data_IF_599206361288
#
_entry.id   IF_599206361288
#
_cell.length_a   1.000
_cell.length_b   1.000
_cell.length_c   1.000
_cell.angle_alpha   90.00
_cell.angle_beta   90.00
_cell.angle_gamma   90.00
#
_symmetry.space_group_name_H-M   'P 1'
#
loop_
_entity.id
_entity.type
_entity.pdbx_description
1 polymer ?
#
# COMPACT_ATOMS: atom_id res chain seq x y z
N UNK A 1 -3.68 16.50 11.41
CA UNK A 1 -4.56 17.76 12.19
C UNK A 1 -5.66 16.31 13.01
N UNK A 2 -6.19 15.68 11.99
CA UNK A 2 -7.36 14.75 12.67
C UNK A 2 -6.59 13.69 13.75
N UNK A 3 -5.88 13.11 13.85
CA UNK A 3 -5.02 12.07 15.00
C UNK A 3 -4.59 13.46 15.80
N UNK A 4 -3.98 14.49 15.80
CA UNK A 4 -3.96 15.59 17.04
C UNK A 4 -5.14 15.90 17.78
N UNK A 5 -6.40 16.34 16.93
CA UNK A 5 -7.31 16.01 17.34
C UNK A 5 -8.42 14.97 18.29
N UNK A 6 -8.01 14.04 17.69
CA UNK A 6 -8.51 12.41 18.54
C UNK A 6 -7.85 12.28 19.94
N UNK A 7 -6.38 12.82 19.88
CA UNK A 7 -5.32 12.44 20.87
C UNK A 7 -5.44 13.68 21.68
N UNK A 8 -6.38 15.17 21.43
CA UNK A 8 -6.45 15.97 22.15
C UNK A 8 -4.38 16.73 22.36
N UNK A 9 -3.88 16.60 21.40
CA UNK A 9 -2.93 17.22 20.85
C UNK A 9 -2.68 18.61 20.61
N UNK A 10 -3.35 19.53 21.98
CA UNK A 10 -3.04 21.27 21.82
C UNK A 10 -4.01 21.74 21.09
N UNK A 11 -5.14 21.08 20.39
CA UNK A 11 -5.55 21.26 19.35
C UNK A 11 -7.42 20.67 19.57
N UNK A 12 -8.01 21.65 19.51
CA UNK A 12 -9.54 21.20 20.22
C UNK A 12 -10.18 21.64 19.02
N UNK A 13 -11.59 21.02 18.74
CA UNK A 13 -12.72 21.38 18.11
C UNK A 13 -14.30 20.94 19.28
N UNK A 14 -15.29 21.17 18.19
CA UNK A 14 -16.29 21.35 18.83
C UNK A 14 -16.89 19.36 18.64
N UNK A 15 -17.87 19.02 19.73
CA UNK A 15 -17.86 17.68 19.34
C UNK A 15 -18.22 16.97 17.98
N UNK A 16 -17.63 15.90 17.96
CA UNK A 16 -17.44 15.69 16.30
C UNK A 16 -16.77 15.85 15.25
N UNK A 17 -16.33 17.65 15.64
CA UNK A 17 -15.91 18.06 14.78
C UNK A 17 -14.30 17.47 13.90
N UNK A 18 -13.70 16.61 14.39
CA UNK A 18 -12.90 16.07 14.36
C UNK A 18 -13.00 15.16 12.52
N UNK A 19 -14.66 14.78 12.82
CA UNK A 19 -14.58 14.20 11.46
C UNK A 19 -15.15 14.37 10.52
N UNK A 20 -14.98 16.09 10.44
CA UNK A 20 -15.13 16.88 9.65
C UNK A 20 -14.16 17.01 9.09
N UNK A 21 -12.98 17.38 9.71
CA UNK A 21 -11.32 17.42 9.44
C UNK A 21 -11.10 15.87 8.92
N UNK A 22 -11.35 15.14 9.16
CA UNK A 22 -11.34 13.93 8.58
C UNK A 22 -11.76 14.02 7.14
N UNK A 23 -13.22 13.67 6.56
CA UNK A 23 -13.69 14.05 6.12
C UNK A 23 -13.23 14.75 4.58
N UNK A 24 -12.75 16.23 5.37
CA UNK A 24 -12.28 16.68 4.18
C UNK A 24 -10.95 16.39 3.60
N UNK A 25 -10.07 16.23 4.58
CA UNK A 25 -8.48 15.41 4.13
C UNK A 25 -8.57 14.10 2.69
N UNK A 26 -9.76 13.36 3.17
CA UNK A 26 -10.44 11.82 2.15
C UNK A 26 -10.67 12.91 1.21
N UNK A 27 -11.72 13.37 0.65
CA UNK A 27 -12.00 14.46 -0.26
C UNK A 27 -11.05 15.29 -0.77
N UNK A 28 -10.04 15.64 -0.05
CA UNK A 28 -8.95 16.39 -0.76
C UNK A 28 -7.89 15.16 -1.12
N UNK A 29 -7.93 14.19 -1.25
CA UNK A 29 -7.38 12.95 -1.39
C UNK A 29 -6.13 12.24 -0.77
N UNK A 30 -5.98 12.67 0.80
CA UNK A 30 -5.18 11.71 1.33
C UNK A 30 -5.51 10.23 1.96
N UNK A 31 -4.70 9.75 1.01
CA UNK A 31 -4.58 8.02 1.15
C UNK A 31 -5.40 7.56 2.40
N UNK A 32 -4.33 8.35 3.65
CA UNK A 32 -4.09 8.05 5.40
C UNK A 32 -5.64 8.34 5.17
N UNK A 33 -6.18 9.06 5.40
CA UNK A 33 -7.70 9.55 5.83
C UNK A 33 -8.96 9.07 5.14
N UNK A 34 -8.21 8.51 3.31
CA UNK A 34 -9.60 8.06 2.93
C UNK A 34 -9.30 6.23 3.11
N UNK A 35 -8.59 5.99 3.91
CA UNK A 35 -8.31 4.70 4.44
C UNK A 35 -9.35 4.77 6.16
N UNK A 36 -8.98 5.62 6.78
CA UNK A 36 -9.56 5.98 8.38
C UNK A 36 -10.78 6.15 8.01
N UNK A 37 -10.68 6.69 7.08
CA UNK A 37 -12.80 7.15 6.65
C UNK A 37 -13.61 5.54 6.84
N UNK A 38 -12.94 4.99 5.42
CA UNK A 38 -13.25 3.48 5.60
C UNK A 38 -13.33 2.56 6.53
N UNK A 39 -11.96 2.35 7.29
CA UNK A 39 -12.74 1.77 8.55
C UNK A 39 -13.37 2.07 9.96
N UNK A 40 -13.65 3.42 9.85
CA UNK A 40 -14.76 4.15 10.42
C UNK A 40 -16.35 3.88 10.29
N UNK A 41 -16.60 3.98 8.63
CA UNK A 41 -17.67 3.38 8.05
C UNK A 41 -17.75 1.98 7.97
N UNK A 42 -16.95 1.15 8.33
CA UNK A 42 -17.30 -0.41 8.43
C UNK A 42 -17.89 -0.85 10.23
N UNK A 43 -17.32 0.32 10.76
CA UNK A 43 -16.96 -0.57 12.45
C UNK A 43 -18.61 -0.02 12.46
N UNK A 44 -19.17 0.92 11.87
CA UNK A 44 -21.13 1.47 12.37
C UNK A 44 -21.93 0.11 12.19
N UNK A 45 -22.48 0.07 13.27
CA UNK A 45 -23.79 -0.72 13.65
C UNK A 45 -25.13 -0.46 13.00
N UNK A 46 -25.47 0.20 12.25
CA UNK A 46 -26.37 0.83 11.22
C UNK A 46 -27.16 0.33 10.06
N UNK A 47 -28.33 -0.90 10.43
CA UNK A 47 -28.44 -1.32 9.14
C UNK A 47 -29.25 -1.27 7.76
N UNK A 48 -29.83 0.18 8.40
CA UNK A 48 -30.17 1.00 7.35
C UNK A 48 -29.45 1.46 6.64
N UNK A 49 -27.97 2.28 6.86
CA UNK A 49 -27.50 2.78 5.94
C UNK A 49 -26.32 1.53 5.42
N UNK A 50 -26.14 0.51 6.16
CA UNK A 50 -25.24 -0.83 5.57
C UNK A 50 -25.05 -0.78 4.09
N UNK A 51 -25.65 -0.93 3.07
CA UNK A 51 -25.02 -0.92 2.05
C UNK A 51 -24.17 0.12 1.39
N UNK A 52 -24.99 0.98 1.92
CA UNK A 52 -24.36 2.75 0.95
C UNK A 52 -23.04 2.56 2.32
N UNK A 53 -22.30 2.27 2.85
CA UNK A 53 -21.49 2.31 3.79
C UNK A 53 -20.22 1.39 3.49
N UNK A 54 -20.77 0.16 2.94
CA UNK A 54 -19.97 -1.03 2.45
C UNK A 54 -19.45 -0.32 0.84
N UNK A 55 -20.21 0.57 0.30
CA UNK A 55 -19.95 0.54 -1.02
C UNK A 55 -18.99 2.09 -0.68
N UNK A 56 -18.88 2.86 0.20
CA UNK A 56 -18.37 4.19 0.03
C UNK A 56 -16.86 3.40 0.69
N UNK A 57 -16.80 2.23 1.57
CA UNK A 57 -15.82 1.33 2.03
C UNK A 57 -15.13 1.37 1.14
N UNK A 58 -15.27 0.42 0.07
CA UNK A 58 -14.59 -0.09 -1.33
C UNK A 58 -14.23 1.08 -1.90
N UNK A 59 -14.92 1.80 -2.12
CA UNK A 59 -14.44 2.83 -2.83
C UNK A 59 -12.96 3.62 -2.29
N UNK A 60 -13.22 3.98 -1.10
CA UNK A 60 -12.18 4.77 -0.27
C UNK A 60 -11.27 3.73 -0.24
N UNK A 61 -11.30 2.89 0.17
CA UNK A 61 -10.11 1.87 0.35
C UNK A 61 -9.34 1.16 -1.09
N UNK A 62 -9.80 1.52 -2.04
CA UNK A 62 -9.30 1.53 -3.91
C UNK A 62 -8.83 2.80 -3.97
N UNK A 63 -9.44 3.81 -3.82
CA UNK A 63 -8.28 5.02 -4.08
C UNK A 63 -7.36 5.09 -2.98
N UNK A 64 -7.00 4.86 -1.81
CA UNK A 64 -6.20 5.07 -1.15
C UNK A 64 -5.12 3.81 -1.76
N UNK A 65 -5.14 2.51 -1.81
CA UNK A 65 -4.60 1.42 -2.38
C UNK A 65 -3.85 1.89 -4.02
N UNK A 66 -4.48 2.62 -4.83
CA UNK A 66 -4.15 3.11 -6.11
C UNK A 66 -2.93 4.40 -6.07
N UNK A 67 -2.84 4.76 -4.50
CA UNK A 67 -2.01 5.70 -4.31
C UNK A 67 -0.99 5.43 -3.22
N UNK A 68 -0.97 3.95 -3.52
CA UNK A 68 -0.20 3.50 -3.10
C UNK A 68 0.02 3.30 -1.29
N UNK A 69 -1.13 3.42 -0.73
CA UNK A 69 -1.61 2.79 0.64
C UNK A 69 -1.71 1.46 1.24
N UNK A 70 -0.75 0.45 1.10
CA UNK A 70 -0.05 -1.11 0.66
C UNK A 70 -1.41 -1.54 1.89
N UNK A 71 -1.62 -1.04 3.00
CA UNK A 71 -2.55 -1.67 4.13
C UNK A 71 -4.35 -1.51 3.56
N UNK A 72 -4.79 -0.43 2.98
CA UNK A 72 -5.64 -0.61 1.97
C UNK A 72 -5.56 -1.65 1.01
N UNK A 73 -4.57 -2.00 0.56
CA UNK A 73 -4.87 -2.85 -1.14
C UNK A 73 -4.85 -4.46 0.09
N UNK A 74 -4.34 -4.57 1.07
CA UNK A 74 -4.71 -5.79 1.70
C UNK A 74 -5.74 -6.03 2.28
N UNK A 75 -6.70 -5.02 2.81
CA UNK A 75 -7.74 -4.80 3.10
C UNK A 75 -8.66 -4.99 2.00
N UNK A 76 -8.88 -4.73 1.00
CA UNK A 76 -9.65 -5.01 -0.01
C UNK A 76 -9.03 -5.89 -0.54
N UNK A 77 -8.15 -6.75 -0.14
CA UNK A 77 -8.14 -8.09 -0.92
C UNK A 77 -8.71 -9.27 0.02
N UNK A 78 -8.61 -8.71 1.04
CA UNK A 78 -9.19 -9.61 2.39
C UNK A 78 -10.86 -9.34 1.84
N UNK A 79 -11.35 -8.05 1.67
CA UNK A 79 -12.87 -8.07 1.37
C UNK A 79 -13.11 -8.87 0.81
N UNK A 80 -12.83 -8.86 -0.64
CA UNK A 80 -12.75 -9.78 -2.26
C UNK A 80 -12.71 -11.28 -1.76
N UNK A 81 -12.15 -11.43 -0.87
CA UNK A 81 -11.95 -12.83 -0.85
C UNK A 81 -12.67 -13.28 0.35
N UNK A 82 -13.29 -12.75 1.12
CA UNK A 82 -14.81 -12.64 1.98
C UNK A 82 -15.66 -12.86 1.20
N UNK A 83 -15.75 -12.20 -0.07
CA UNK A 83 -16.94 -11.79 -1.24
C UNK A 83 -16.74 -13.49 -2.52
N UNK A 84 -16.00 -14.43 -1.99
CA UNK A 84 -15.51 -15.17 -3.17
C UNK A 84 -14.94 -14.38 -4.26
N UNK A 85 -14.70 -13.49 -4.62
CA UNK A 85 -14.17 -12.84 -6.02
C UNK A 85 -13.05 -12.94 -5.86
N UNK A 86 -12.12 -13.74 -5.71
CA UNK A 86 -10.38 -14.47 -5.80
C UNK A 86 -9.66 -13.35 -6.74
N UNK A 87 -10.37 -13.26 -7.51
CA UNK A 87 -9.26 -12.79 -9.11
C UNK A 87 -9.19 -11.35 -8.74
N UNK A 88 -10.15 -10.63 -7.91
CA UNK A 88 -10.60 -9.12 -7.43
C UNK A 88 -9.40 -9.22 -5.76
N UNK A 89 -9.50 -10.34 -5.63
CA UNK A 89 -8.57 -10.78 -3.94
C UNK A 89 -7.14 -10.65 -4.39
N UNK A 90 -6.67 -11.23 -5.71
CA UNK A 90 -5.84 -11.26 -6.26
C UNK A 90 -4.96 -10.04 -6.92
N UNK A 91 -5.36 -9.89 -7.35
CA UNK A 91 -5.14 -8.11 -8.00
C UNK A 91 -4.96 -7.20 -6.66
N UNK A 92 -5.51 -7.36 -5.73
CA UNK A 92 -5.63 -6.05 -4.60
C UNK A 92 -4.42 -6.79 -3.75
N UNK A 93 -4.14 -7.90 -3.62
CA UNK A 93 -2.92 -7.94 -3.05
C UNK A 93 -1.64 -7.87 -3.69
N UNK A 94 -1.94 -8.18 -4.94
CA UNK A 94 -0.57 -8.01 -6.07
C UNK A 94 -0.42 -6.32 -5.51
N UNK A 95 -0.87 -5.33 -5.91
CA UNK A 95 -0.99 -4.08 -6.00
C UNK A 95 -0.39 -3.80 -3.95
N UNK A 96 -0.84 -4.20 -3.22
CA UNK A 96 -0.47 -4.21 -1.95
C UNK A 96 0.89 -4.79 -1.74
N UNK A 97 1.41 -5.57 -2.54
CA UNK A 97 2.62 -5.84 -2.63
C UNK A 97 3.75 -4.81 -3.28
N UNK A 98 3.12 -4.21 -4.21
CA UNK A 98 3.98 -3.05 -5.10
C UNK A 98 3.81 -1.76 -4.41
N UNK A 99 2.68 -1.63 -3.38
CA UNK A 99 2.87 -0.96 -2.40
C UNK A 99 3.41 -0.99 -1.00
N UNK A 100 4.38 -2.07 -0.86
CA UNK A 100 5.41 -2.58 0.32
C UNK A 100 4.92 -3.21 1.27
N UNK A 101 3.74 -3.45 1.17
CA UNK A 101 2.48 -4.16 2.25
C UNK A 101 3.18 -5.88 1.86
N UNK A 102 3.97 -5.90 3.17
CA UNK A 102 4.20 -7.95 2.88
C UNK A 102 3.52 -8.54 3.42
N UNK A 103 2.44 -8.30 4.16
CA UNK A 103 1.37 -8.89 4.90
C UNK A 103 0.30 -9.41 3.47
N UNK A 104 0.32 -8.51 2.64
CA UNK A 104 -0.92 -8.76 1.09
C UNK A 104 0.84 -10.09 -0.12
N UNK A 105 2.07 -9.95 -0.24
CA UNK A 105 2.88 -10.05 -0.40
C UNK A 105 2.75 -11.78 0.40
N UNK A 106 2.57 -12.45 1.59
CA UNK A 106 2.25 -13.28 2.20
C UNK A 106 1.30 -14.22 1.65
N UNK A 107 -0.05 -13.45 1.68
CA UNK A 107 -1.31 -14.32 1.31
C UNK A 107 -1.38 -14.75 -0.07
N UNK A 108 -0.46 -14.26 -1.04
CA UNK A 108 -0.07 -14.56 -2.66
C UNK A 108 0.93 -15.67 -2.63
N UNK A 109 2.15 -15.69 -1.30
CA UNK A 109 2.85 -17.02 -1.61
C UNK A 109 2.51 -18.15 -1.10
N UNK A 110 1.43 -18.27 -0.48
CA UNK A 110 0.68 -19.87 -0.35
C UNK A 110 0.08 -20.47 -1.22
N UNK A 111 -0.68 -19.51 -1.86
CA UNK A 111 -1.58 -19.93 -2.61
C UNK A 111 -0.82 -20.60 -3.56
N UNK A 112 -0.38 -20.03 -4.45
CA UNK A 112 1.39 -20.25 -5.50
C UNK A 112 1.69 -21.74 -5.25
N UNK A 113 2.12 -21.37 -3.88
CA UNK A 113 2.94 -22.13 -3.25
C UNK A 113 2.79 -23.92 -3.44
N UNK A 114 1.75 -23.95 -3.15
CA UNK A 114 0.78 -25.70 -2.96
C UNK A 114 -0.60 -25.28 -3.36
N UNK A 115 -0.64 -26.39 -3.94
CA UNK A 115 -2.59 -26.49 -3.72
C UNK A 115 -3.20 -26.39 -2.56
N UNK A 116 -3.92 -25.06 -2.45
CA UNK A 116 -4.84 -25.16 -1.18
C UNK A 116 -6.22 -25.72 -1.10
N UNK A 117 -6.89 -26.45 -0.36
CA UNK A 117 -7.94 -26.91 -0.45
C UNK A 117 -9.16 -26.00 0.19
N UNK A 118 -10.09 -25.55 -0.33
CA UNK A 118 -11.33 -25.10 -0.68
C UNK A 118 -11.54 -25.25 0.59
N UNK A 119 -11.59 -25.70 1.97
CA UNK A 119 -11.78 -25.57 2.89
C UNK A 119 -10.79 -24.83 3.91
N UNK A 120 -9.70 -24.57 3.54
CA UNK A 120 -8.91 -23.65 4.16
C UNK A 120 -8.57 -22.19 3.23
N UNK A 121 -10.00 -21.74 4.19
CA UNK A 121 -10.52 -20.26 3.87
C UNK A 121 -9.40 -18.89 4.17
N UNK A 122 -8.59 -19.82 4.79
CA UNK A 122 -7.25 -18.94 5.19
C UNK A 122 -6.41 -18.45 4.12
N UNK A 123 -5.85 -19.13 3.45
CA UNK A 123 -5.60 -19.14 2.02
C UNK A 123 -5.56 -19.70 0.93
N UNK A 124 -6.92 -19.92 0.34
CA UNK A 124 -7.42 -20.56 -0.42
C UNK A 124 -7.88 -19.42 -0.88
N UNK A 125 -7.26 -19.00 -2.67
CA UNK A 125 -7.53 -17.92 -3.47
C UNK A 125 -7.92 -18.00 -5.14
N UNK A 126 -8.34 -19.71 -5.25
CA UNK A 126 -8.32 -20.25 -6.58
C UNK A 126 -7.63 -20.12 -7.50
N UNK A 127 -6.43 -20.09 -6.86
CA UNK A 127 -4.58 -19.94 -7.94
C UNK A 127 -4.83 -21.79 -8.10
N UNK A 128 -4.05 -21.60 -9.34
CA UNK A 128 -3.08 -22.91 -9.68
C UNK A 128 -0.98 -23.02 -9.22
N UNK A 129 -1.21 -23.74 -8.23
CA UNK A 129 0.00 -23.91 -8.01
C UNK A 129 1.03 -23.45 -8.73
N UNK A 130 1.90 -23.22 -8.67
CA UNK A 130 2.72 -22.74 -9.05
C UNK A 130 4.13 -22.15 -8.27
N UNK A 131 5.22 -23.15 -7.51
CA UNK A 131 6.08 -22.63 -6.45
C UNK A 131 7.28 -21.59 -6.71
N UNK A 132 7.62 -21.11 -8.14
CA UNK A 132 8.40 -20.56 -8.34
C UNK A 132 7.66 -19.05 -8.18
N UNK A 133 6.56 -18.49 -7.92
CA UNK A 133 5.83 -17.32 -8.00
C UNK A 133 5.37 -17.40 -6.67
N UNK A 134 5.19 -18.85 -5.79
CA UNK A 134 5.18 -18.82 -4.18
C UNK A 134 6.60 -18.32 -3.40
N UNK A 135 7.80 -18.33 -4.29
CA UNK A 135 9.09 -18.61 -3.77
C UNK A 135 9.03 -16.70 -3.78
N UNK A 136 9.14 -16.23 -5.28
CA UNK A 136 9.31 -14.74 -5.44
C UNK A 136 8.26 -14.18 -4.80
N UNK A 137 6.99 -13.81 -3.91
CA UNK A 137 6.15 -13.33 -3.19
C UNK A 137 6.72 -13.86 -1.97
N UNK A 138 7.46 -15.14 -1.75
CA UNK A 138 8.03 -15.23 -0.03
C UNK A 138 9.33 -14.57 0.13
N UNK A 139 10.03 -14.88 -0.69
CA UNK A 139 11.21 -13.02 -0.94
C UNK A 139 11.49 -11.86 -0.49
N UNK A 140 10.27 -11.11 -1.34
CA UNK A 140 9.54 -10.24 -1.13
C UNK A 140 8.69 -9.99 0.20
N UNK A 141 7.93 -10.50 0.78
CA UNK A 141 7.22 -10.74 1.73
C UNK A 141 8.10 -10.63 2.75
N UNK A 142 9.67 -11.55 3.42
CA UNK A 142 10.72 -11.14 4.20
C UNK A 142 11.25 -10.03 4.35
N UNK A 143 11.62 -9.54 2.39
CA UNK A 143 12.17 -7.72 2.61
C UNK A 143 11.39 -7.00 2.96
N UNK A 144 10.48 -6.76 2.58
CA UNK A 144 9.49 -6.07 3.14
C UNK A 144 9.17 -6.11 4.73
N UNK A 145 8.93 -7.62 5.02
CA UNK A 145 9.06 -7.08 6.58
C UNK A 145 10.08 -7.06 7.61
N UNK A 146 11.10 -7.26 6.76
CA UNK A 146 12.37 -7.07 8.08
C UNK A 146 12.93 -5.28 7.62
N UNK A 147 12.38 -4.69 6.92
CA UNK A 147 12.92 -3.09 6.43
C UNK A 147 11.91 -2.58 6.17
N UNK A 148 10.60 -2.79 7.01
CA UNK A 148 9.34 -2.16 7.37
C UNK A 148 9.62 -0.12 7.68
N UNK A 149 10.36 -0.50 8.58
CA UNK A 149 11.01 0.76 8.82
C UNK A 149 10.97 1.89 7.71
N UNK A 150 11.81 1.24 6.77
CA UNK A 150 12.45 1.93 5.43
C UNK A 150 11.28 2.87 4.44
N UNK A 151 10.19 1.79 4.96
CA UNK A 151 8.94 2.02 4.03
C UNK A 151 9.39 1.14 2.67
N UNK A 152 9.65 0.41 2.16
CA UNK A 152 10.30 0.15 0.93
C UNK A 152 8.94 -0.14 -0.42
N UNK A 153 8.98 0.22 -1.12
CA UNK A 153 7.90 0.27 -2.36
C UNK A 153 8.54 -1.16 -3.30
N UNK A 154 7.51 -1.68 -4.27
CA UNK A 154 7.98 -2.70 -5.00
C UNK A 154 7.47 -2.58 -6.60
N UNK A 155 7.58 -1.05 -7.28
CA UNK A 155 7.33 -0.73 -8.29
C UNK A 155 7.35 -1.92 -9.71
N UNK A 156 8.39 -2.53 -9.43
CA UNK A 156 9.26 -3.49 -10.70
C UNK A 156 7.94 -5.07 -10.45
N UNK A 157 7.02 -5.12 -9.63
CA UNK A 157 6.59 -6.62 -9.39
C UNK A 157 6.24 -7.10 -10.63
N UNK A 158 5.59 -6.36 -11.28
CA UNK A 158 5.14 -6.62 -12.86
C UNK A 158 6.46 -7.74 -13.45
N UNK A 159 7.87 -7.06 -13.38
CA UNK A 159 9.14 -7.49 -14.18
C UNK A 159 9.48 -8.81 -13.17
N UNK A 160 9.21 -8.66 -11.96
CA UNK A 160 9.65 -9.71 -11.35
C UNK A 160 8.30 -10.93 -11.08
N UNK A 161 7.49 -11.01 -10.67
CA UNK A 161 6.26 -11.94 -10.34
C UNK A 161 5.10 -11.55 -10.64
N UNK A 162 4.69 -11.40 -12.30
CA UNK A 162 4.06 -10.81 -12.70
C UNK A 162 2.41 -12.19 -12.78
N UNK A 163 1.51 -11.30 -12.54
CA UNK A 163 0.00 -12.11 -12.39
C UNK A 163 0.19 -13.19 -13.62
N UNK A 164 -0.52 -15.01 -13.30
CA UNK A 164 -1.07 -15.58 -14.49
C UNK A 164 -2.06 -14.81 -15.03
N UNK A 165 -1.77 -15.16 -16.78
CA UNK A 165 -1.40 -16.39 -17.21
C UNK A 165 0.40 -16.21 -17.96
N UNK A 166 0.76 -14.87 -17.01
CA UNK A 166 2.09 -14.65 -17.59
C UNK A 166 2.78 -15.79 -17.18
N UNK A 167 3.83 -15.83 -18.30
CA UNK A 167 5.35 -16.25 -17.75
C UNK A 167 6.42 -15.53 -16.70
N UNK A 168 6.95 -16.59 -15.82
CA UNK A 168 8.12 -15.96 -15.20
C UNK A 168 9.32 -15.23 -15.61
N UNK A 169 9.87 -14.25 -15.52
CA UNK A 169 10.43 -13.65 -16.28
C UNK A 169 11.90 -13.96 -15.49
N UNK A 170 13.40 -14.16 -16.29
CA UNK A 170 15.06 -14.04 -15.42
C UNK A 170 14.27 -13.28 -13.99
N UNK A 171 14.77 -13.34 -12.56
CA UNK A 171 14.55 -12.93 -11.75
C UNK A 171 15.92 -13.30 -10.76
N UNK A 172 17.28 -12.15 -10.38
CA UNK A 172 18.19 -12.37 -9.29
C UNK A 172 18.30 -12.49 -8.13
N UNK A 173 16.65 -12.28 -7.81
CA UNK A 173 16.40 -12.68 -6.17
C UNK A 173 15.83 -11.28 -5.46
N UNK A 174 16.10 -10.08 -6.13
CA UNK A 174 16.30 -8.33 -5.62
C UNK A 174 15.57 -7.44 -6.13
N UNK A 175 14.39 -6.77 -5.43
CA UNK A 175 13.28 -5.83 -5.85
C UNK A 175 14.34 -4.14 -6.21
N UNK A 176 13.82 -3.57 -6.89
CA UNK A 176 14.36 -2.27 -7.54
C UNK A 176 14.52 -1.34 -6.47
N UNK A 177 14.44 -1.13 -4.92
CA UNK A 177 14.46 -0.95 -3.77
C UNK A 177 15.68 -1.73 -3.08
N UNK A 178 15.56 -2.82 -2.73
CA UNK A 178 16.62 -3.62 -2.24
C UNK A 178 18.08 -3.07 -3.21
N UNK A 179 18.34 -3.00 -4.42
CA UNK A 179 19.54 -2.44 -5.39
C UNK A 179 20.04 -1.17 -4.85
N UNK A 180 18.52 -0.54 -4.81
CA UNK A 180 18.91 1.11 -4.36
C UNK A 180 19.71 1.39 -2.90
N UNK A 181 18.93 0.40 -2.07
CA UNK A 181 19.41 0.28 -0.46
C UNK A 181 20.70 -0.17 -0.22
N UNK A 182 21.15 -1.39 -0.89
CA UNK A 182 22.40 -2.29 -0.53
C UNK A 182 23.30 -1.90 -1.61
N UNK A 183 22.75 -0.94 -2.54
CA UNK A 183 23.74 -0.77 -3.76
C UNK A 183 25.12 0.36 -3.42
N UNK A 184 25.62 0.71 -4.61
CA UNK A 184 27.18 2.07 -4.25
C UNK A 184 25.89 2.46 -4.07
N UNK A 185 26.28 4.04 -3.36
CA UNK A 185 25.48 5.25 -3.45
C UNK A 185 25.52 6.10 -4.17
N UNK A 186 24.26 6.99 -4.59
CA UNK A 186 24.44 7.39 -6.72
C UNK A 186 25.62 8.53 -6.28
N UNK A 187 26.21 8.74 -6.94
CA UNK A 187 27.02 10.01 -7.46
C UNK A 187 26.10 11.05 -6.78
N UNK A 188 27.20 11.83 -6.66
CA UNK A 188 26.57 13.09 -5.90
C UNK A 188 25.99 14.03 -6.81
N UNK A 189 25.12 14.67 -6.59
CA UNK A 189 24.14 15.51 -7.57
C UNK A 189 25.55 16.73 -8.61
N UNK A 190 25.19 16.85 -9.35
CA UNK A 190 26.11 18.05 -10.07
C UNK A 190 25.73 19.30 -9.16
N UNK A 191 26.69 20.57 -9.26
CA UNK A 191 25.98 21.58 -8.59
C UNK A 191 25.35 22.54 -8.88
N UNK A 192 25.19 22.62 -10.36
CA UNK A 192 24.45 23.06 -11.34
C UNK A 192 22.83 22.34 -11.56
N UNK A 193 22.96 21.29 -11.05
CA UNK A 193 21.64 20.59 -10.49
C UNK A 193 20.86 20.64 -9.61
N UNK A 194 21.79 21.13 -8.23
CA UNK A 194 21.66 21.27 -6.86
C UNK A 194 21.25 22.76 -7.48
N UNK A 195 21.76 23.41 -7.99
CA UNK A 195 21.06 25.28 -7.77
C UNK A 195 19.84 25.46 -8.75
N UNK A 196 19.95 24.60 -9.76
CA UNK A 196 18.84 24.66 -10.38
C UNK A 196 17.37 24.19 -9.57
N UNK A 197 17.74 23.36 -8.99
CA UNK A 197 16.33 22.87 -8.17
C UNK A 197 16.47 23.99 -6.78
N UNK A 198 17.66 24.24 -6.28
CA UNK A 198 17.73 25.38 -5.14
C UNK A 198 16.20 26.30 -5.70
N UNK A 199 16.90 27.06 -6.99
CA UNK A 199 16.23 28.06 -7.70
C UNK A 199 14.74 28.04 -8.13
N UNK A 200 14.31 27.13 -8.56
CA UNK A 200 12.80 26.55 -8.78
C UNK A 200 12.00 26.29 -7.01
N UNK A 201 13.06 26.27 -6.47
CA UNK A 201 12.26 25.93 -5.05
C UNK A 201 12.30 27.31 -4.23
N UNK A 202 13.25 28.39 -4.44
CA UNK A 202 13.08 29.78 -4.33
C UNK A 202 14.16 29.56 -2.72
N UNK A 203 14.83 28.62 -2.86
CA UNK A 203 15.90 28.39 -1.41
C UNK A 203 17.59 28.36 -2.07
N UNK A 204 18.38 29.22 -1.03
CA UNK A 204 19.28 29.39 -1.10
C UNK A 204 20.11 27.79 -1.25
N UNK A 205 21.05 27.78 -1.93
CA UNK A 205 21.78 25.77 -2.53
C UNK A 205 22.63 25.86 -1.48
N UNK A 206 23.44 26.46 -0.89
CA UNK A 206 23.95 26.20 0.29
C UNK A 206 23.60 26.35 1.58
N UNK A 207 22.63 26.77 2.20
CA UNK A 207 21.58 26.89 3.44
C UNK A 207 20.27 26.49 3.65
N UNK A 208 20.10 26.11 2.04
CA UNK A 208 18.67 25.45 2.12
C UNK A 208 17.40 26.40 2.46
N UNK A 209 18.06 27.69 3.03
CA UNK A 209 16.71 28.61 3.49
C UNK A 209 16.08 29.86 2.39
N UNK A 210 15.00 30.07 2.46
CA UNK A 210 14.12 31.16 1.14
C UNK A 210 14.89 31.90 1.09
N UNK A 211 15.50 32.22 -0.08
CA UNK A 211 16.32 33.96 -0.65
C UNK A 211 15.65 34.61 -0.22
N UNK A 212 16.32 35.74 -0.05
CA UNK A 212 15.77 37.33 0.76
C UNK A 212 15.50 37.69 -1.17
#
# INVERSE_FOLDING_TARGET
>A
LYDYLTNGYGVKTEKGGRFAYLRKAADLGSREAQYELAMILSSLDDDETFTLRIELYKKLLHCASIQGFGQASAVLGSQYKFEEKYNEAVNSFHQGTKNGNALSARKLMRPFKSKIDKNNKVDYLALSPDPERGIRYQMIARYLADHDYLNPKVPDLDEIVPLPPAKLPAWDGKIAFQRWYEGASPPKPSKELMQKLADQAGLDVNTGLPKK
#
